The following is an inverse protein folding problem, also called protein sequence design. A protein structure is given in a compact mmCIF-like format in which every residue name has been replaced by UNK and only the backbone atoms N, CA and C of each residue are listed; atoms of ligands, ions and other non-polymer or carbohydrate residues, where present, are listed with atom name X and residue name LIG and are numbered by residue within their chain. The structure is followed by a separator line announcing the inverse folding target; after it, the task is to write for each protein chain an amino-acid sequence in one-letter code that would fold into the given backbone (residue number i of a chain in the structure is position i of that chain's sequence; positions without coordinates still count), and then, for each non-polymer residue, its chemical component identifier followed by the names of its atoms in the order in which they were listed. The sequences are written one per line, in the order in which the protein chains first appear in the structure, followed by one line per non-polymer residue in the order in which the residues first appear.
data_IF_256526707993
#
_entry.id   IF_256526707993
#
_cell.length_a   1.000
_cell.length_b   1.000
_cell.length_c   1.000
_cell.angle_alpha   90.00
_cell.angle_beta   90.00
_cell.angle_gamma   90.00
#
_symmetry.space_group_name_H-M   'P 1'
#
loop_
_entity.id
_entity.type
_entity.pdbx_description
1 polymer ?
#
# COMPACT_ATOMS: atom_id res chain seq x y z
N UNK A 1 -15.30 -0.51 14.74
CA UNK A 1 -14.31 -1.17 15.59
C UNK A 1 -12.55 -0.53 14.87
N UNK A 2 -12.20 0.21 15.16
CA UNK A 2 -10.83 0.72 15.05
C UNK A 2 -9.61 -0.50 15.16
N UNK A 3 -9.36 -0.57 13.52
CA UNK A 3 -8.13 -1.56 14.17
C UNK A 3 -6.74 -1.14 14.27
N UNK A 4 -6.36 -0.66 15.16
CA UNK A 4 -4.80 0.04 15.56
C UNK A 4 -4.34 -1.15 14.88
N UNK A 5 -2.67 -0.21 13.94
CA UNK A 5 -1.47 -1.51 13.73
C UNK A 5 -0.56 -1.06 13.71
N UNK A 6 -0.08 -0.88 14.91
CA UNK A 6 1.56 -0.36 15.12
C UNK A 6 2.56 -1.19 14.38
N UNK A 7 3.10 -0.49 13.28
CA UNK A 7 4.38 -1.00 12.38
C UNK A 7 5.87 -0.57 13.03
N UNK A 8 5.88 -0.75 14.08
CA UNK A 8 6.91 -0.60 15.30
C UNK A 8 8.48 -0.83 14.66
N UNK A 9 8.11 -2.25 13.71
CA UNK A 9 9.30 -2.68 12.99
C UNK A 9 9.85 -2.41 11.84
N UNK A 10 9.04 -1.66 10.91
CA UNK A 10 9.06 -1.11 9.57
C UNK A 10 9.41 0.90 9.77
N UNK A 11 8.91 1.04 10.30
CA UNK A 11 9.43 2.48 10.29
C UNK A 11 8.81 3.44 11.78
N UNK A 12 9.69 3.46 13.10
CA UNK A 12 9.27 3.83 14.17
C UNK A 12 8.90 5.71 14.28
N UNK A 13 8.90 6.01 13.23
CA UNK A 13 8.52 7.60 13.04
C UNK A 13 7.06 7.47 12.85
N UNK A 14 6.81 6.53 12.23
CA UNK A 14 5.39 6.34 11.56
C UNK A 14 4.47 5.40 12.28
N UNK A 15 3.02 6.41 12.80
CA UNK A 15 1.89 5.53 13.61
C UNK A 15 0.60 5.75 12.68
N UNK A 16 -0.47 4.88 12.41
CA UNK A 16 -1.25 4.70 11.80
C UNK A 16 -2.54 3.87 12.10
N UNK A 17 -3.78 4.81 12.49
CA UNK A 17 -5.01 4.03 12.93
C UNK A 17 -5.53 4.09 11.53
N UNK A 18 -6.68 2.96 11.77
CA UNK A 18 -7.62 3.39 10.42
C UNK A 18 -9.15 2.28 10.61
N UNK A 19 -10.11 2.80 10.10
CA UNK A 19 -11.23 2.22 10.20
C UNK A 19 -11.77 1.75 8.85
N UNK A 20 -13.17 1.52 8.72
CA UNK A 20 -13.45 0.99 7.51
C UNK A 20 -13.49 2.61 6.25
N UNK A 21 -13.67 3.51 6.45
CA UNK A 21 -13.85 4.83 6.33
C UNK A 21 -13.28 5.88 5.91
N UNK A 22 -11.89 5.85 7.05
CA UNK A 22 -10.66 6.67 6.97
C UNK A 22 -9.28 5.95 7.77
N UNK A 23 -8.45 6.55 7.41
CA UNK A 23 -6.80 6.42 8.05
C UNK A 23 -6.42 7.93 8.56
N UNK A 24 -6.23 7.98 9.64
CA UNK A 24 -5.28 8.58 10.42
C UNK A 24 -3.92 8.72 10.72
N UNK A 25 -3.02 8.96 10.18
CA UNK A 25 -1.43 9.16 9.76
C UNK A 25 -0.88 10.15 10.66
N UNK A 26 -0.07 9.58 11.59
CA UNK A 26 0.62 10.46 12.37
C UNK A 26 2.22 10.08 12.27
N UNK A 27 3.07 11.24 11.32
CA UNK A 27 4.03 11.08 11.22
C UNK A 27 5.51 11.90 11.33
N UNK A 28 6.03 11.69 12.64
CA UNK A 28 7.56 12.50 13.21
C UNK A 28 8.54 12.77 11.85
N UNK A 29 8.99 13.51 11.31
CA UNK A 29 10.11 13.91 10.83
C UNK A 29 10.81 13.54 11.23
N UNK A 30 12.37 12.55 10.29
CA UNK A 30 13.56 12.33 11.00
C UNK A 30 14.31 12.89 11.07
N UNK A 31 14.98 13.28 12.44
CA UNK A 31 15.82 14.05 12.87
C UNK A 31 14.84 15.42 13.70
N UNK A 32 13.52 15.55 13.68
CA UNK A 32 12.75 16.50 14.43
C UNK A 32 11.78 15.33 15.28
N UNK A 33 11.23 16.47 16.24
CA UNK A 33 10.33 16.24 17.29
C UNK A 33 9.15 16.72 16.80
N UNK A 34 8.89 17.23 15.50
CA UNK A 34 7.81 17.74 14.85
C UNK A 34 6.81 16.88 14.50
N UNK A 35 5.41 17.10 14.66
CA UNK A 35 4.63 15.43 13.96
C UNK A 35 3.49 15.99 13.04
N UNK A 36 3.46 15.78 11.98
CA UNK A 36 2.60 15.75 10.76
C UNK A 36 1.74 14.81 10.84
N UNK A 37 0.35 15.09 11.13
CA UNK A 37 -1.07 14.49 11.30
C UNK A 37 -1.96 14.36 9.85
N UNK A 38 -2.19 13.61 9.17
CA UNK A 38 -2.84 13.71 8.11
C UNK A 38 -3.97 12.69 8.06
N UNK A 39 -4.87 12.92 7.09
CA UNK A 39 -6.36 12.04 7.17
C UNK A 39 -6.62 11.59 5.25
N UNK A 40 -6.78 10.52 5.14
CA UNK A 40 -7.71 10.19 4.22
C UNK A 40 -8.56 9.33 4.70
N UNK A 41 -10.11 9.81 3.79
CA UNK A 41 -11.16 9.44 3.65
C UNK A 41 -11.12 8.55 2.15
N UNK A 42 -12.28 7.61 2.81
CA UNK A 42 -12.33 6.42 1.77
C UNK A 42 -12.78 7.24 0.21
N UNK A 43 -13.41 8.53 0.90
CA UNK A 43 -13.79 9.64 -0.21
C UNK A 43 -12.94 10.02 -1.54
N UNK A 44 -12.46 10.21 -0.36
CA UNK A 44 -10.74 11.20 -1.15
C UNK A 44 -9.96 9.99 -2.08
N UNK A 45 -10.38 8.57 -2.02
CA UNK A 45 -9.66 7.45 -2.84
C UNK A 45 -10.43 7.50 -4.40
N UNK A 46 -9.98 8.29 -5.08
CA UNK A 46 -10.44 7.91 -6.82
C UNK A 46 -10.80 6.90 -7.59
N UNK A 47 -12.28 6.25 -7.19
CA UNK A 47 -12.99 5.12 -7.16
C UNK A 47 -13.84 5.30 -7.86
N UNK A 48 -14.66 4.64 -8.86
CA UNK A 48 -16.17 4.97 -9.11
C UNK A 48 -16.67 3.71 -8.75
N UNK A 49 -17.26 3.20 -7.09
CA UNK A 49 -17.40 2.53 -6.39
C UNK A 49 -18.38 3.16 -5.68
N UNK A 50 -19.73 2.63 -5.65
CA UNK A 50 -20.99 3.40 -4.87
C UNK A 50 -20.32 3.26 -3.08
N UNK A 51 -19.81 1.52 -2.91
CA UNK A 51 -19.52 1.47 -1.78
C UNK A 51 -17.85 1.28 -1.11
N UNK A 52 -17.14 2.05 -1.29
CA UNK A 52 -15.49 1.48 -1.09
C UNK A 52 -15.14 1.06 0.68
N UNK A 53 -14.77 0.17 0.96
CA UNK A 53 -14.29 0.11 2.58
C UNK A 53 -12.88 -0.56 3.03
N UNK A 54 -12.40 0.14 3.61
CA UNK A 54 -10.79 0.04 4.04
C UNK A 54 -10.51 -1.25 5.05
N UNK A 55 -10.10 -2.38 4.63
CA UNK A 55 -9.60 -3.32 5.03
C UNK A 55 -8.35 -4.04 5.76
N UNK A 56 -7.70 -3.16 4.84
CA UNK A 56 -6.28 -3.60 5.52
C UNK A 56 -5.39 -2.18 5.32
N UNK A 57 -4.57 -1.86 6.38
CA UNK A 57 -3.47 -0.95 5.97
C UNK A 57 -1.72 -1.24 5.99
N UNK A 58 -1.08 -1.66 5.17
CA UNK A 58 0.23 -2.26 5.24
C UNK A 58 1.36 -0.81 5.33
N UNK A 59 2.27 -0.73 6.02
CA UNK A 59 3.39 0.22 5.66
C UNK A 59 4.71 -0.54 4.94
N UNK A 60 5.40 0.30 4.02
CA UNK A 60 6.28 -0.35 3.45
C UNK A 60 7.62 0.95 3.81
N UNK A 61 8.95 1.05 3.36
CA UNK A 61 9.53 1.91 3.11
C UNK A 61 10.37 2.46 1.30
N UNK A 62 10.34 3.11 0.88
CA UNK A 62 10.76 3.26 -0.67
C UNK A 62 11.75 3.80 -0.06
N UNK A 63 12.66 3.90 -0.56
CA UNK A 63 14.21 4.91 -0.84
C UNK A 63 13.96 6.06 1.10
N UNK A 64 13.95 4.73 1.96
CA UNK A 64 13.74 5.48 3.34
C UNK A 64 12.46 6.52 3.71
N UNK A 65 11.23 6.80 2.56
CA UNK A 65 10.16 7.46 2.93
C UNK A 65 9.33 6.05 3.11
N UNK A 66 8.34 6.65 3.74
CA UNK A 66 7.36 5.54 4.57
C UNK A 66 6.12 5.83 3.61
N UNK A 67 5.60 4.80 3.27
CA UNK A 67 4.81 4.45 2.05
C UNK A 67 3.63 3.84 2.95
N UNK A 68 2.49 3.88 2.64
CA UNK A 68 1.02 3.19 2.62
C UNK A 68 0.41 2.16 1.84
N UNK A 69 0.17 0.60 2.01
CA UNK A 69 -0.62 0.37 0.84
C UNK A 69 -2.02 -0.20 1.79
N UNK A 70 -3.13 0.38 0.85
CA UNK A 70 -4.70 0.89 1.51
C UNK A 70 -4.82 -0.32 0.39
N UNK A 71 -5.82 -1.75 1.34
CA UNK A 71 -6.33 -2.22 0.62
C UNK A 71 -7.84 -2.19 1.33
N UNK A 72 -8.83 -1.83 -0.24
CA UNK A 72 -10.23 -1.69 0.39
C UNK A 72 -10.83 -2.42 -0.60
N UNK A 73 -12.30 -2.91 -0.02
CA UNK A 73 -13.13 -3.58 -0.78
C UNK A 73 -14.44 -3.36 -0.87
N UNK A 74 -15.01 -3.30 -2.72
CA UNK A 74 -16.36 -2.82 -2.80
C UNK A 74 -17.81 -3.57 -2.04
N UNK A 75 -18.44 -3.19 -2.66
CA UNK A 75 -19.78 -3.86 -2.69
C UNK A 75 -20.24 -5.27 -3.03
N UNK A 76 -19.00 -5.33 -4.17
CA UNK A 76 -19.16 -6.87 -4.94
C UNK A 76 -18.06 -7.34 -4.55
N UNK A 77 -17.55 -7.04 -3.67
CA UNK A 77 -16.17 -7.84 -3.02
C UNK A 77 -14.81 -7.97 -3.67
N UNK A 78 -14.80 -6.37 -4.35
CA UNK A 78 -13.55 -6.80 -5.61
C UNK A 78 -12.60 -5.94 -4.47
N UNK A 79 -11.56 -6.36 -4.44
CA UNK A 79 -10.23 -6.03 -4.04
C UNK A 79 -9.85 -4.47 -4.47
N UNK A 80 -9.39 -3.32 -3.92
CA UNK A 80 -8.75 -2.24 -4.41
C UNK A 80 -7.76 -1.77 -3.92
N UNK A 81 -6.51 -1.71 -4.57
CA UNK A 81 -5.52 -1.01 -3.87
C UNK A 81 -4.89 -0.19 -4.08
N UNK A 82 -4.02 0.87 -3.25
CA UNK A 82 -4.12 1.87 -3.01
C UNK A 82 -2.43 2.13 -2.37
N UNK A 83 -1.49 3.15 -3.32
CA UNK A 83 -0.37 3.64 -2.68
C UNK A 83 -0.32 4.59 -2.35
N UNK A 84 -0.17 4.73 -0.91
CA UNK A 84 -0.25 6.73 -0.49
C UNK A 84 1.47 7.03 -0.14
N UNK A 85 1.42 8.41 -0.38
CA UNK A 85 3.47 8.72 0.13
C UNK A 85 3.49 9.21 1.11
N UNK A 86 3.53 8.85 2.05
CA UNK A 86 3.26 9.58 3.47
C UNK A 86 3.73 11.64 3.58
N UNK A 87 4.89 11.21 3.26
CA UNK A 87 5.73 12.64 2.40
C UNK A 87 4.95 13.60 1.66
N UNK A 88 4.89 13.22 0.58
CA UNK A 88 4.25 13.82 -0.73
C UNK A 88 2.48 13.99 -0.59
N UNK A 89 2.09 13.11 0.43
CA UNK A 89 0.78 13.16 0.28
C UNK A 89 0.10 12.99 -1.06
N UNK A 90 0.68 11.83 -1.52
CA UNK A 90 0.07 11.53 -3.12
C UNK A 90 -0.39 10.29 -2.91
N UNK A 91 -1.57 9.96 -2.97
CA UNK A 91 -2.36 8.90 -3.26
C UNK A 91 -2.88 8.42 -4.89
N UNK A 92 -2.13 7.03 -5.26
CA UNK A 92 -2.55 6.52 -6.61
C UNK A 92 -2.60 5.20 -6.20
N UNK A 93 -4.30 4.79 -7.32
CA UNK A 93 -4.07 3.47 -7.35
C UNK A 93 -3.33 2.22 -7.82
N UNK A 94 -3.01 1.07 -7.21
CA UNK A 94 -2.47 0.12 -7.89
C UNK A 94 -3.58 -0.63 -9.02
N UNK A 95 -3.24 -0.87 -9.81
CA UNK A 95 -4.15 -1.27 -11.17
C UNK A 95 -3.89 -3.23 -11.25
N UNK A 96 -4.48 -3.95 -11.20
CA UNK A 96 -4.34 -5.10 -11.75
C UNK A 96 -5.16 -5.42 -13.22
N UNK A 97 -4.54 -6.34 -14.03
CA UNK A 97 -5.14 -6.87 -15.03
C UNK A 97 -6.27 -7.62 -14.50
N UNK A 98 -6.29 -8.21 -13.70
CA UNK A 98 -6.94 -9.43 -12.78
C UNK A 98 -7.54 -8.87 -11.63
N UNK A 99 -9.38 -8.41 -11.63
CA UNK A 99 -9.88 -8.11 -9.95
C UNK A 99 -9.51 -9.48 -9.12
N UNK A 100 -9.03 -8.94 -7.82
CA UNK A 100 -8.63 -9.78 -7.10
C UNK A 100 -10.38 -9.59 -6.31
N UNK A 101 -11.02 -11.00 -6.23
CA UNK A 101 -12.37 -10.69 -5.36
C UNK A 101 -12.40 -11.91 -3.76
N UNK A 102 -13.18 -11.48 -3.83
CA UNK A 102 -13.05 -12.15 -1.71
C UNK A 102 -12.74 -11.35 -0.83
N UNK A 103 -13.37 -12.00 0.54
CA UNK A 103 -13.14 -11.34 1.45
C UNK A 103 -11.17 -11.67 1.92
N UNK A 104 -11.10 -10.21 2.51
CA UNK A 104 -9.01 -10.53 3.14
C UNK A 104 -9.15 -11.15 4.24
N UNK A 105 -8.84 -12.31 4.17
CA UNK A 105 -8.38 -12.67 5.96
C UNK A 105 -7.01 -12.22 6.41
N UNK A 106 -5.75 -11.60 5.71
CA UNK A 106 -5.07 -12.08 5.75
C UNK A 106 -4.24 -10.76 4.71
N UNK A 107 -3.30 -9.83 5.31
CA UNK A 107 -2.44 -9.33 3.53
C UNK A 107 -1.13 -8.88 4.77
N UNK A 108 0.28 -8.98 3.67
CA UNK A 108 1.57 -8.92 4.14
C UNK A 108 2.09 -8.31 3.26
N UNK A 109 2.63 -7.74 3.60
CA UNK A 109 4.07 -6.65 2.43
C UNK A 109 5.42 -7.01 2.94
N UNK A 110 6.54 -7.09 1.63
CA UNK A 110 7.79 -6.94 2.59
C UNK A 110 8.12 -5.72 2.63
N UNK A 111 9.02 -5.57 3.98
CA UNK A 111 8.99 -4.11 4.23
C UNK A 111 10.48 -3.53 3.46
N UNK A 112 11.06 -4.21 2.91
CA UNK A 112 12.21 -4.13 1.76
C UNK A 112 11.95 -4.29 0.65
N UNK A 113 11.98 -2.99 -0.80
CA UNK A 113 11.75 -3.46 -1.90
C UNK A 113 13.26 -4.89 -2.18
N UNK A 114 13.19 -5.84 -2.68
CA UNK A 114 13.69 -6.37 -3.53
C UNK A 114 13.74 -6.67 -5.32
N UNK A 115 15.02 -7.43 -5.74
CA UNK A 115 15.09 -7.26 -7.24
C UNK A 115 15.00 -8.30 -7.74
N UNK A 116 13.79 -8.01 -9.16
CA UNK A 116 13.52 -9.39 -9.59
C UNK A 116 13.95 -9.50 -11.57
N UNK A 117 14.34 -10.04 -11.90
CA UNK A 117 14.78 -10.39 -13.38
C UNK A 117 13.56 -10.37 -14.23
N UNK A 118 13.60 -9.35 -15.07
CA UNK A 118 11.71 -9.49 -16.46
C UNK A 118 12.86 -10.18 -17.66
N UNK A 119 12.21 -11.12 -17.86
CA UNK A 119 12.84 -11.52 -19.57
C UNK A 119 10.89 -10.96 -20.39
N UNK A 120 11.51 -9.76 -20.86
CA UNK A 120 10.71 -9.30 -22.00
C UNK A 120 10.27 -10.26 -23.37
N UNK A 121 10.02 -10.81 -23.62
CA UNK A 121 9.47 -10.81 -25.38
C UNK A 121 10.66 -10.56 -26.36
N UNK A 122 11.48 -10.98 -26.15
CA UNK A 122 12.94 -10.70 -26.87
C UNK A 122 13.85 -10.03 -26.47
N UNK A 123 14.77 -11.12 -25.50
CA UNK A 123 16.01 -10.75 -25.08
C UNK A 123 17.07 -10.14 -24.13
N UNK A 124 16.39 -8.64 -24.00
CA UNK A 124 16.90 -7.86 -22.67
C UNK A 124 16.51 -8.81 -21.03
N UNK A 125 17.38 -8.59 -20.07
CA UNK A 125 17.10 -8.92 -18.84
C UNK A 125 16.92 -7.41 -18.14
N UNK A 126 15.94 -7.19 -17.59
CA UNK A 126 16.27 -5.72 -16.88
C UNK A 126 15.42 -6.01 -15.31
N UNK A 127 16.36 -5.63 -14.62
CA UNK A 127 16.22 -5.58 -13.13
C UNK A 127 15.43 -4.56 -12.80
N UNK A 128 14.25 -4.85 -11.75
CA UNK A 128 13.29 -4.00 -11.11
C UNK A 128 13.20 -4.10 -10.16
N UNK A 129 13.42 -3.36 -9.13
CA UNK A 129 13.02 -3.50 -7.97
C UNK A 129 11.28 -3.43 -7.23
N UNK A 130 11.13 -4.49 -6.59
CA UNK A 130 10.06 -4.74 -6.25
C UNK A 130 9.40 -5.04 -4.90
N UNK A 131 7.97 -4.74 -4.93
CA UNK A 131 7.32 -5.51 -3.21
C UNK A 131 6.70 -6.51 -3.55
N UNK A 132 6.69 -7.46 -2.61
CA UNK A 132 5.92 -8.73 -2.78
C UNK A 132 4.78 -8.01 -1.67
N UNK A 133 3.47 -8.01 -2.18
CA UNK A 133 1.95 -8.52 -1.71
C UNK A 133 1.58 -9.46 -1.69
N UNK A 134 1.33 -10.11 -0.14
CA UNK A 134 0.63 -11.83 0.14
C UNK A 134 -0.55 -11.35 0.74
N UNK A 135 -1.62 -12.03 -0.09
CA UNK A 135 -3.16 -11.69 0.27
C UNK A 135 -3.81 -13.15 0.22
N UNK A 136 -4.51 -13.38 1.77
CA UNK A 136 -4.92 -14.25 2.03
C UNK A 136 -6.52 -14.24 1.99
N UNK A 137 -6.93 -14.82 1.04
CA UNK A 137 -8.18 -15.01 1.06
C UNK A 137 -9.21 -16.19 1.85
N UNK A 138 -10.75 -15.88 2.45
CA UNK A 138 -11.30 -16.74 2.90
C UNK A 138 -11.32 -18.49 2.57
N UNK A 139 -11.37 -18.86 1.52
CA UNK A 139 -11.48 -20.01 0.58
C UNK A 139 -9.83 -20.44 1.30
N UNK A 140 -9.12 -20.00 1.89
CA UNK A 140 -7.55 -20.80 1.83
C UNK A 140 -6.72 -20.21 0.73
N UNK A 141 -7.29 -19.69 -0.20
CA UNK A 141 -6.51 -18.91 -1.41
C UNK A 141 -5.76 -17.73 -1.27
N UNK A 142 -4.08 -18.04 -1.95
CA UNK A 142 -3.23 -16.96 -1.35
C UNK A 142 -2.90 -16.34 -2.90
N UNK A 143 -3.06 -15.44 -3.13
CA UNK A 143 -2.83 -14.12 -3.92
C UNK A 143 -1.29 -13.93 -3.45
N UNK A 144 -0.52 -13.72 -4.70
CA UNK A 144 1.27 -12.86 -4.48
C UNK A 144 1.38 -11.82 -5.50
N UNK A 145 1.47 -10.80 -5.60
CA UNK A 145 1.44 -9.35 -6.03
C UNK A 145 2.32 -8.95 -5.86
N UNK A 146 3.27 -8.72 -7.30
CA UNK A 146 4.45 -7.84 -7.46
C UNK A 146 4.27 -6.46 -7.72
N UNK A 147 4.11 -5.65 -6.82
CA UNK A 147 4.42 -4.28 -6.79
C UNK A 147 5.45 -3.45 -7.39
N UNK A 148 5.64 -2.97 -8.89
CA UNK A 148 6.71 -2.23 -9.03
C UNK A 148 7.06 -1.19 -8.62
N UNK A 149 8.00 -0.60 -7.94
CA UNK A 149 8.79 1.08 -7.95
C UNK A 149 8.90 1.59 -9.30
N UNK A 150 7.77 2.20 -9.37
CA UNK A 150 8.11 3.34 -10.55
C UNK A 150 9.10 4.34 -10.48
N UNK A 151 10.23 4.47 -10.69
CA UNK A 151 11.19 5.67 -10.45
C UNK A 151 10.91 6.70 -11.07
N UNK A 152 10.20 7.02 -11.97
CA UNK A 152 9.70 8.37 -12.53
C UNK A 152 9.18 9.46 -11.91
N UNK A 153 8.94 8.87 -10.50
CA UNK A 153 8.75 9.61 -9.18
C UNK A 153 9.79 10.21 -8.65
N UNK A 154 11.15 10.71 -8.97
CA UNK A 154 12.30 10.84 -8.90
C UNK A 154 12.67 11.70 -9.72
N UNK A 155 12.69 12.60 -10.08
CA UNK A 155 12.83 13.52 -10.43
C UNK A 155 12.47 15.52 -9.70
N UNK A 156 13.16 15.74 -9.21
CA UNK A 156 14.71 16.10 -8.74
C UNK A 156 14.89 16.98 -7.35
N UNK A 157 16.39 16.98 -6.89
CA UNK A 157 16.65 17.77 -5.85
C UNK A 157 16.96 19.06 -6.10
#
# INVERSE_FOLDING_TARGET
MEKAKFNYEVNRDLVYYFDDTQIEIIYTQPGTTEKSRQHILVSDLQIDAEKLQIKHVLSCRLHDQPKLIIACVDSDNHNHFFWHSVIAKECKKINFETPIVGNITQAKITNRPFEVNYVYKNLTAETKMCYALVIGIQNGSTVLILLHIDHSLNISI
#
